data_IF_541423612092
#
_entry.id   IF_541423612092
#
_cell.length_a   1.000
_cell.length_b   1.000
_cell.length_c   1.000
_cell.angle_alpha   90.00
_cell.angle_beta   90.00
_cell.angle_gamma   90.00
#
_symmetry.space_group_name_H-M   'P 1'
#
loop_
_entity.id
_entity.type
_entity.pdbx_description
1 polymer ?
#
# COMPACT_ATOMS: atom_id res chain seq x y z
N UNK A 1 0.71 -6.74 -21.60
CA UNK A 1 1.28 -7.57 -21.00
C UNK A 1 2.59 -7.33 -20.56
N UNK A 2 3.13 -6.12 -19.74
CA UNK A 2 4.23 -5.88 -19.17
C UNK A 2 4.95 -6.90 -18.41
N UNK A 3 5.88 -7.39 -18.53
CA UNK A 3 6.57 -8.55 -17.68
C UNK A 3 6.86 -7.79 -16.17
N UNK A 4 6.80 -8.09 -15.13
CA UNK A 4 7.78 -7.23 -13.77
C UNK A 4 9.20 -7.40 -13.74
N UNK A 5 9.50 -6.07 -13.43
CA UNK A 5 11.20 -6.42 -13.44
C UNK A 5 11.44 -7.21 -12.49
N UNK A 6 12.23 -8.11 -12.72
CA UNK A 6 12.69 -8.74 -11.57
C UNK A 6 14.11 -8.40 -11.32
N UNK A 7 14.25 -8.26 -10.03
CA UNK A 7 15.77 -7.56 -9.71
C UNK A 7 16.83 -9.05 -9.28
N UNK A 8 17.79 -9.18 -10.08
CA UNK A 8 18.61 -10.45 -9.91
C UNK A 8 19.92 -9.75 -9.44
N UNK A 9 20.15 -10.08 -8.31
CA UNK A 9 21.58 -9.71 -7.53
C UNK A 9 22.29 -11.27 -6.95
N UNK A 10 23.67 -11.28 -6.44
CA UNK A 10 24.32 -12.09 -6.13
C UNK A 10 23.95 -12.73 -4.99
N UNK A 11 22.83 -12.25 -4.11
CA UNK A 11 21.86 -12.64 -2.57
C UNK A 11 20.25 -12.10 -3.02
N UNK A 12 20.28 -11.83 -4.38
CA UNK A 12 18.66 -10.94 -3.87
C UNK A 12 18.01 -11.57 -5.30
N UNK A 13 17.02 -12.17 -5.40
CA UNK A 13 16.14 -12.30 -6.29
C UNK A 13 14.48 -11.89 -5.85
N UNK A 14 14.53 -10.29 -6.20
CA UNK A 14 13.22 -9.66 -5.74
C UNK A 14 12.12 -8.97 -6.49
N UNK A 15 10.81 -8.61 -6.89
CA UNK A 15 10.05 -7.97 -7.48
C UNK A 15 9.63 -6.46 -6.33
N UNK A 16 9.43 -5.56 -6.80
CA UNK A 16 9.15 -4.54 -6.34
C UNK A 16 7.81 -4.63 -5.72
N UNK A 17 7.66 -4.76 -4.00
CA UNK A 17 6.16 -4.39 -3.75
C UNK A 17 5.72 -3.32 -3.91
N UNK A 18 6.34 -2.00 -3.94
CA UNK A 18 5.55 -1.04 -4.38
C UNK A 18 5.18 -1.01 -5.79
N UNK A 19 5.78 -1.69 -7.06
CA UNK A 19 4.79 -1.54 -8.47
C UNK A 19 4.22 -2.50 -8.14
N UNK A 20 4.16 -3.52 -7.89
CA UNK A 20 2.81 -4.56 -7.09
C UNK A 20 1.79 -4.02 -7.28
N UNK A 21 1.89 -2.78 -5.65
CA UNK A 21 0.90 -2.14 -5.20
C UNK A 21 0.40 -1.17 -6.15
N UNK A 22 0.98 -0.29 -6.60
CA UNK A 22 0.48 0.07 -7.83
C UNK A 22 -0.53 0.02 -8.90
N UNK A 23 -0.14 -1.23 -9.44
CA UNK A 23 -1.13 -2.01 -10.42
C UNK A 23 -2.60 -2.34 -9.76
N UNK A 24 -2.03 -2.66 -8.41
CA UNK A 24 -3.59 -2.87 -8.07
C UNK A 24 -4.43 -1.70 -7.64
N UNK A 25 -3.73 -0.35 -7.25
CA UNK A 25 -4.59 1.03 -6.66
C UNK A 25 -5.16 1.33 -8.07
N UNK A 26 -4.37 1.53 -9.34
CA UNK A 26 -4.26 2.03 -10.67
C UNK A 26 -5.79 1.47 -11.13
N UNK A 27 -5.85 0.28 -11.03
CA UNK A 27 -7.16 -0.63 -11.62
C UNK A 27 -8.50 -0.29 -10.91
N UNK A 28 -8.71 0.72 -9.66
CA UNK A 28 -9.93 1.22 -9.19
C UNK A 28 -9.97 2.22 -9.60
N UNK A 29 -11.06 2.90 -8.71
CA UNK A 29 -11.10 4.11 -9.02
C UNK A 29 -10.00 5.15 -8.78
N UNK A 30 -9.04 5.56 -9.34
CA UNK A 30 -8.19 6.38 -9.04
C UNK A 30 -8.79 7.97 -8.63
N UNK A 31 -9.57 8.37 -9.32
CA UNK A 31 -9.89 10.15 -8.99
C UNK A 31 -10.36 10.13 -7.41
N UNK A 32 -11.34 9.10 -7.08
CA UNK A 32 -12.29 9.04 -5.89
C UNK A 32 -10.65 8.31 -4.25
N UNK A 33 -9.89 7.75 -5.20
CA UNK A 33 -8.52 7.49 -4.28
C UNK A 33 -7.76 8.72 -3.97
N UNK A 34 -7.68 9.62 -5.01
CA UNK A 34 -6.83 10.65 -4.91
C UNK A 34 -7.19 11.53 -3.79
N UNK A 35 -8.46 11.91 -3.55
CA UNK A 35 -8.92 12.92 -2.63
C UNK A 35 -8.95 12.25 -1.51
N UNK A 36 -8.96 10.73 -1.46
CA UNK A 36 -8.83 9.86 0.39
C UNK A 36 -7.17 10.38 0.46
N UNK A 37 -6.24 9.89 -0.10
CA UNK A 37 -4.89 10.12 -0.69
C UNK A 37 -4.00 11.31 -0.10
N UNK A 38 -4.73 12.47 -0.38
CA UNK A 38 -4.07 13.74 -0.36
C UNK A 38 -4.68 14.12 0.85
N UNK A 39 -5.99 13.69 1.59
CA UNK A 39 -6.69 14.24 2.85
C UNK A 39 -5.44 13.15 4.09
N UNK A 40 -5.37 11.87 3.48
CA UNK A 40 -4.10 11.38 4.47
C UNK A 40 -3.02 11.94 4.77
N UNK A 41 -2.41 12.49 3.40
CA UNK A 41 -1.41 12.82 3.51
C UNK A 41 -1.43 14.40 4.03
N UNK A 42 -2.15 15.10 3.74
CA UNK A 42 -2.36 16.47 4.46
C UNK A 42 -2.66 16.57 6.00
N UNK A 43 -3.49 15.37 6.54
CA UNK A 43 -3.45 15.28 8.46
C UNK A 43 -2.34 14.57 8.71
N UNK A 44 -1.27 14.12 7.58
CA UNK A 44 0.22 13.96 8.16
C UNK A 44 0.64 14.30 8.54
N UNK A 45 1.08 15.41 7.43
CA UNK A 45 2.06 16.42 7.15
C UNK A 45 1.68 17.47 8.07
N UNK A 46 0.53 17.89 8.46
CA UNK A 46 -0.09 19.44 9.15
C UNK A 46 0.00 18.75 10.74
N UNK A 47 0.31 20.01 11.92
CA UNK A 47 0.39 20.14 12.90
C UNK A 47 -1.26 19.67 13.17
N UNK A 48 -2.05 20.30 12.83
CA UNK A 48 -3.76 20.12 13.52
C UNK A 48 -4.08 19.73 12.15
N UNK A 49 -5.09 18.96 11.82
CA UNK A 49 -6.26 18.47 11.18
C UNK A 49 -7.42 18.21 11.44
N UNK A 50 -9.01 18.60 11.11
CA UNK A 50 -9.91 18.76 11.57
C UNK A 50 -10.98 17.83 10.95
N UNK A 51 -11.74 17.13 10.86
CA UNK A 51 -12.56 16.38 10.56
C UNK A 51 -13.89 16.73 10.46
N UNK A 52 -14.49 17.37 9.39
CA UNK A 52 -15.62 18.45 9.46
C UNK A 52 -16.57 17.74 8.47
N UNK A 53 -17.66 18.06 8.48
CA UNK A 53 -18.59 17.82 7.67
C UNK A 53 -18.47 18.52 6.12
N UNK A 54 -18.60 17.74 5.31
CA UNK A 54 -18.37 18.61 3.51
C UNK A 54 -19.05 19.20 3.49
N UNK A 55 -19.88 20.15 3.68
CA UNK A 55 -20.25 21.73 3.53
C UNK A 55 -20.72 22.23 5.21
N UNK A 56 -20.25 21.99 6.33
CA UNK A 56 -20.25 22.90 7.14
C UNK A 56 -19.60 23.76 6.69
N UNK A 57 -20.27 25.32 7.20
CA UNK A 57 -19.63 26.56 7.32
C UNK A 57 -19.06 26.33 8.52
N UNK A 58 -17.25 27.04 8.08
CA UNK A 58 -16.23 26.73 9.12
C UNK A 58 -16.14 28.57 9.01
N UNK A 59 -16.35 28.80 10.38
CA UNK A 59 -15.41 30.05 10.75
C UNK A 59 -14.36 29.58 11.23
N UNK A 60 -13.58 30.38 11.59
CA UNK A 60 -11.93 31.03 13.00
C UNK A 60 -12.52 30.54 14.13
N UNK A 61 -13.23 30.82 14.23
CA UNK A 61 -13.68 30.83 15.91
C UNK A 61 -14.08 29.40 16.31
N UNK A 62 -14.19 28.65 15.75
CA UNK A 62 -14.49 26.84 15.49
C UNK A 62 -13.49 26.03 16.16
N UNK A 63 -12.47 26.65 15.72
CA UNK A 63 -10.98 26.27 15.94
C UNK A 63 -9.85 26.54 16.88
N UNK A 64 -10.95 27.53 17.88
CA UNK A 64 -10.40 28.82 18.70
C UNK A 64 -9.58 27.48 20.03
N UNK A 65 -8.13 27.78 20.56
CA UNK A 65 -7.50 27.70 21.31
C UNK A 65 -8.02 27.31 22.44
N UNK A 66 -8.20 26.22 23.22
CA UNK A 66 -9.02 25.84 24.41
C UNK A 66 -8.94 25.08 24.73
N UNK A 67 -9.86 24.58 25.90
CA UNK A 67 -10.33 22.98 26.25
C UNK A 67 -11.51 22.35 25.22
N UNK A 68 -11.16 21.52 25.12
CA UNK A 68 -11.81 20.46 23.91
C UNK A 68 -13.68 20.61 24.31
N UNK A 69 -14.08 20.83 23.51
CA UNK A 69 -15.16 21.45 23.23
C UNK A 69 -15.97 19.50 22.90
N UNK A 70 -16.79 19.28 23.77
CA UNK A 70 -16.96 17.22 22.98
C UNK A 70 -18.04 17.73 21.46
N UNK A 71 -18.70 18.64 21.06
CA UNK A 71 -19.03 17.98 19.93
C UNK A 71 -18.85 19.05 19.24
N UNK A 72 -17.49 19.72 18.67
CA UNK A 72 -17.01 20.62 17.18
C UNK A 72 -15.89 20.19 17.13
N UNK A 73 -15.80 19.28 15.68
CA UNK A 73 -14.86 18.52 14.92
C UNK A 73 -13.52 17.80 15.30
N UNK A 74 -13.65 16.96 15.63
CA UNK A 74 -12.40 16.02 15.94
C UNK A 74 -10.84 16.26 15.10
N UNK A 75 -10.25 16.25 16.45
CA UNK A 75 -8.69 16.57 15.28
C UNK A 75 -8.26 15.04 15.08
N UNK A 76 -7.67 15.17 13.83
CA UNK A 76 -7.17 13.57 12.99
C UNK A 76 -5.53 13.55 12.75
N UNK A 77 -5.36 14.58 13.05
CA UNK A 77 -4.02 14.99 12.37
C UNK A 77 -2.77 13.99 13.19
N UNK A 78 -1.95 13.28 12.60
CA UNK A 78 -0.98 11.88 13.06
C UNK A 78 0.29 12.22 12.35
N UNK A 79 1.35 11.62 13.05
CA UNK A 79 3.05 11.42 12.12
C UNK A 79 2.61 10.81 10.95
N UNK A 80 1.71 9.90 10.71
CA UNK A 80 1.74 8.58 9.27
C UNK A 80 0.32 8.58 9.60
N UNK A 81 0.01 8.06 8.04
CA UNK A 81 -1.35 8.47 7.61
C UNK A 81 -2.00 6.65 8.14
N UNK A 82 -1.57 6.02 8.54
CA UNK A 82 -2.09 4.65 9.34
C UNK A 82 -2.65 5.13 10.63
N UNK A 83 -1.86 6.43 11.40
CA UNK A 83 -2.14 6.81 12.57
C UNK A 83 -3.64 8.18 12.36
N UNK A 84 -3.91 9.13 11.34
CA UNK A 84 -4.99 9.37 10.82
C UNK A 84 -6.15 8.06 10.52
N UNK A 85 -6.07 7.53 10.09
CA UNK A 85 -6.90 6.55 9.64
C UNK A 85 -7.59 5.76 11.19
N UNK A 86 -6.70 5.61 12.27
CA UNK A 86 -7.21 4.84 13.37
C UNK A 86 -7.92 5.87 13.99
N UNK A 87 -7.54 7.57 13.69
CA UNK A 87 -8.34 8.68 14.31
C UNK A 87 -9.12 8.72 13.63
N UNK A 88 -9.66 8.61 12.37
CA UNK A 88 -10.88 8.82 11.92
C UNK A 88 -11.90 7.57 12.31
N UNK A 89 -11.18 6.31 12.65
CA UNK A 89 -12.20 5.12 12.58
C UNK A 89 -12.89 5.54 14.15
N UNK A 90 -11.56 5.75 14.92
CA UNK A 90 -11.64 6.29 16.65
C UNK A 90 -13.54 6.96 16.74
N UNK A 91 -13.07 8.40 15.73
CA UNK A 91 -14.20 9.29 15.79
C UNK A 91 -15.44 9.22 15.18
N UNK A 92 -15.62 8.16 14.33
CA UNK A 92 -16.91 7.51 13.74
C UNK A 92 -16.97 7.57 12.40
N UNK A 93 -15.84 8.58 11.79
CA UNK A 93 -16.03 9.06 10.43
C UNK A 93 -15.61 7.06 9.23
N UNK A 94 -15.17 6.24 9.19
CA UNK A 94 -14.68 4.99 9.02
C UNK A 94 -14.48 3.64 9.35
N UNK A 95 -14.52 3.08 9.12
CA UNK A 95 -14.32 2.17 9.50
C UNK A 95 -13.51 1.26 8.97
N UNK A 96 -12.20 0.51 9.03
CA UNK A 96 -10.90 -0.46 8.59
C UNK A 96 -10.68 -1.60 9.08
N UNK A 97 -10.38 -2.24 7.78
CA UNK A 97 -9.89 -3.24 8.10
C UNK A 97 -8.64 -4.26 7.16
N UNK A 98 -7.97 -4.76 7.55
CA UNK A 98 -7.36 -5.62 6.30
C UNK A 98 -7.28 -6.55 5.73
N UNK A 99 -7.14 -6.61 4.49
CA UNK A 99 -7.70 -7.24 3.35
C UNK A 99 -6.88 -8.93 3.21
N UNK A 100 -5.36 -8.05 3.10
CA UNK A 100 -4.40 -8.60 3.13
C UNK A 100 -2.82 -8.06 3.47
N UNK A 101 -2.51 -8.70 4.02
CA UNK A 101 -0.97 -8.67 4.54
C UNK A 101 0.33 -10.04 4.57
N UNK A 102 1.49 -9.59 4.20
CA UNK A 102 2.45 -10.06 3.77
C UNK A 102 3.45 -9.30 3.94
N UNK A 103 4.49 -10.46 4.65
CA UNK A 103 6.16 -9.81 4.77
C UNK A 103 7.01 -10.53 3.65
N UNK A 104 8.38 -9.93 3.75
CA UNK A 104 9.40 -10.35 2.70
C UNK A 104 9.64 -11.75 2.89
N UNK A 105 9.76 -12.36 4.14
CA UNK A 105 10.22 -13.41 4.33
C UNK A 105 9.59 -14.82 3.82
N UNK A 106 8.19 -14.38 2.92
CA UNK A 106 7.58 -15.72 2.80
C UNK A 106 7.26 -15.64 1.13
N UNK A 107 7.75 -14.61 0.35
CA UNK A 107 7.77 -14.04 -1.34
C UNK A 107 9.06 -13.91 -1.51
N UNK A 108 8.72 -13.36 -3.05
CA UNK A 108 10.08 -12.63 -3.84
C UNK A 108 9.90 -11.06 -3.82
N UNK A 109 9.24 -10.56 -2.25
CA UNK A 109 9.14 -9.29 -2.83
C UNK A 109 10.52 -8.76 -1.80
N UNK A 110 10.87 -6.96 -2.38
CA UNK A 110 12.09 -6.46 -1.73
C UNK A 110 11.50 -5.96 -0.34
N UNK A 111 9.70 -5.80 -0.30
CA UNK A 111 9.45 -5.16 0.94
C UNK A 111 7.73 -6.02 1.42
N UNK A 112 7.52 -6.39 2.76
CA UNK A 112 5.90 -6.43 2.96
C UNK A 112 5.07 -5.47 2.09
N UNK A 113 3.75 -5.87 2.07
CA UNK A 113 2.75 -5.17 2.01
C UNK A 113 1.74 -5.53 2.47
N UNK A 114 1.16 -4.39 2.77
CA UNK A 114 -0.05 -4.26 3.69
C UNK A 114 -1.88 -3.72 2.68
N UNK A 115 -3.20 -4.10 2.72
CA UNK A 115 -4.08 -3.79 2.30
C UNK A 115 -5.05 -3.47 2.92
N UNK A 116 -5.65 -2.28 3.25
CA UNK A 116 -6.58 -1.57 4.01
C UNK A 116 -7.77 -1.01 3.54
N UNK A 117 -8.86 -2.21 3.87
CA UNK A 117 -10.02 -1.60 3.33
C UNK A 117 -10.53 -0.36 4.19
N UNK A 118 -11.09 0.31 3.69
CA UNK A 118 -11.61 1.83 4.34
C UNK A 118 -12.90 2.14 3.44
N UNK A 119 -13.88 1.75 4.80
CA UNK A 119 -15.00 2.48 4.70
C UNK A 119 -15.86 3.62 5.15
N UNK A 120 -15.99 4.30 4.31
CA UNK A 120 -16.38 6.14 4.55
C UNK A 120 -17.86 5.71 4.89
N UNK A 121 -17.96 5.69 6.08
CA UNK A 121 -19.62 5.39 6.90
C UNK A 121 -19.92 7.17 6.76
N UNK A 122 -19.14 8.18 7.06
CA UNK A 122 -19.53 9.89 7.08
C UNK A 122 -18.83 10.19 6.18
N UNK A 123 -19.23 10.99 5.29
CA UNK A 123 -18.65 12.39 4.08
C UNK A 123 -18.16 12.90 4.77
N UNK A 124 -16.86 13.45 4.57
CA UNK A 124 -16.07 14.39 5.64
C UNK A 124 -14.84 15.33 4.39
N UNK A 125 -14.76 16.40 4.67
CA UNK A 125 -13.73 17.20 4.80
C UNK A 125 -12.31 17.28 5.59
N UNK A 126 -11.46 17.29 5.15
CA UNK A 126 -10.48 17.97 6.38
C UNK A 126 -9.51 18.96 6.52
N UNK A 127 -10.00 20.29 7.46
CA UNK A 127 -9.80 21.76 7.71
C UNK A 127 -8.12 21.45 8.39
N UNK A 128 -7.64 22.34 7.82
CA UNK A 128 -6.73 22.16 8.43
C UNK A 128 -6.14 23.60 9.17
N UNK A 129 -5.35 23.93 10.29
CA UNK A 129 -5.42 24.46 11.06
C UNK A 129 -3.80 25.07 11.60
N UNK A 130 -3.31 26.06 11.45
CA UNK A 130 -1.58 26.59 11.73
C UNK A 130 -2.11 27.56 13.22
N UNK A 131 -1.36 27.02 13.91
CA UNK A 131 -1.69 27.51 15.32
C UNK A 131 0.31 28.21 15.45
N UNK A 132 -0.01 29.47 16.04
CA UNK A 132 0.90 30.06 16.13
C UNK A 132 1.43 30.69 17.74
N UNK A 133 2.00 30.78 18.53
CA UNK A 133 2.45 31.62 20.21
C UNK A 133 3.41 32.61 19.85
N UNK A 134 2.56 33.69 20.37
CA UNK A 134 3.40 34.85 20.47
C UNK A 134 4.78 35.16 22.14
N UNK A 135 3.77 34.32 22.82
CA UNK A 135 4.81 33.57 23.85
C UNK A 135 5.31 32.44 24.25
N UNK A 136 4.84 31.63 25.21
CA UNK A 136 5.53 30.35 25.81
C UNK A 136 4.49 29.58 24.79
N UNK A 137 4.85 28.29 24.23
CA UNK A 137 4.57 27.21 24.11
C UNK A 137 3.37 26.61 24.91
N UNK A 138 3.85 26.49 25.91
CA UNK A 138 3.04 25.74 27.26
C UNK A 138 1.51 26.36 27.71
N UNK A 139 1.75 27.64 26.61
CA UNK A 139 -0.10 28.27 26.88
C UNK A 139 -0.87 27.99 25.64
N UNK A 140 -2.04 28.46 25.49
CA UNK A 140 -2.86 28.10 24.33
C UNK A 140 -2.37 28.85 23.17
N UNK A 141 -2.61 28.47 21.95
CA UNK A 141 -1.91 29.29 21.10
C UNK A 141 -2.80 30.56 21.06
N UNK A 142 -1.79 31.89 20.85
CA UNK A 142 -3.03 33.16 20.47
C UNK A 142 -3.32 33.54 19.44
N UNK A 143 -2.62 32.79 18.29
CA UNK A 143 -2.58 33.42 16.70
C UNK A 143 -3.05 31.89 15.82
N UNK A 144 -4.20 31.91 15.22
CA UNK A 144 -4.55 31.12 14.67
C UNK A 144 -5.11 31.14 13.41
N UNK A 145 -4.60 30.40 12.19
CA UNK A 145 -5.54 30.63 10.86
C UNK A 145 -5.75 29.10 10.06
N UNK A 146 -6.86 29.13 9.50
CA UNK A 146 -7.03 28.09 8.77
C UNK A 146 -6.48 28.11 7.38
N UNK A 147 -5.75 27.40 6.66
CA UNK A 147 -4.99 27.22 5.80
C UNK A 147 -5.45 26.83 4.85
N UNK A 148 -6.22 25.54 4.99
CA UNK A 148 -6.37 24.61 4.11
C UNK A 148 -7.61 24.02 4.28
N UNK A 149 -8.46 23.28 3.11
CA UNK A 149 -9.87 22.74 3.52
C UNK A 149 -9.59 21.54 1.97
N UNK A 150 -9.49 20.60 2.06
CA UNK A 150 -9.11 19.51 1.47
C UNK A 150 -10.79 19.15 0.60
N UNK A 151 -10.69 18.55 -0.44
CA UNK A 151 -11.54 17.85 -1.23
C UNK A 151 -12.80 17.06 -0.29
N UNK A 152 -13.98 16.65 -0.54
CA UNK A 152 -14.77 16.21 -0.13
C UNK A 152 -14.63 15.00 -0.18
N UNK A 153 -14.52 13.64 0.73
CA UNK A 153 -14.50 12.27 0.65
C UNK A 153 -15.71 11.85 0.99
N UNK A 154 -16.24 10.77 -0.05
CA UNK A 154 -17.32 10.50 -0.13
C UNK A 154 -18.10 9.32 0.40
N UNK A 155 -19.09 8.39 0.62
CA UNK A 155 -19.48 7.42 1.30
C UNK A 155 -18.61 6.42 0.51
N UNK A 156 -18.43 5.10 0.68
CA UNK A 156 -18.19 4.46 0.12
C UNK A 156 -16.63 3.28 0.45
N UNK A 157 -16.47 2.71 -0.35
CA UNK A 157 -15.49 1.59 -0.22
C UNK A 157 -14.05 2.18 -0.75
N UNK A 158 -13.10 2.21 -0.34
CA UNK A 158 -11.57 2.08 -0.79
C UNK A 158 -10.58 1.80 -0.23
N UNK A 159 -9.68 1.14 -0.98
CA UNK A 159 -8.63 0.41 -0.36
C UNK A 159 -7.39 1.49 -0.52
N UNK A 160 -6.76 1.01 1.02
CA UNK A 160 -5.59 1.98 0.95
C UNK A 160 -4.50 1.16 1.41
N UNK A 161 -3.16 1.14 0.18
CA UNK A 161 -2.13 0.39 0.54
C UNK A 161 -0.62 1.03 0.96
N UNK A 162 -0.16 0.09 1.84
CA UNK A 162 1.59 0.43 2.44
C UNK A 162 2.55 -0.38 2.12
N UNK A 163 3.77 -0.17 2.11
CA UNK A 163 4.64 -1.29 2.10
C UNK A 163 5.95 -1.66 3.17
N UNK A 164 6.11 -2.21 3.43
CA UNK A 164 7.05 -2.23 4.07
C UNK A 164 7.03 -3.29 5.33
N UNK A 165 8.27 -3.85 6.29
CA UNK A 165 7.80 -5.26 6.98
C UNK A 165 7.74 -4.88 9.05
N UNK A 166 8.83 -3.41 8.92
CA UNK A 166 8.47 -2.71 10.36
C UNK A 166 7.92 -1.41 10.16
N UNK A 167 7.92 -0.64 9.21
CA UNK A 167 8.13 1.03 9.34
C UNK A 167 6.99 0.83 8.11
N UNK A 168 5.67 1.07 7.55
CA UNK A 168 5.17 1.05 7.20
C UNK A 168 5.08 1.98 6.33
N UNK A 169 5.62 2.32 5.24
CA UNK A 169 5.67 3.28 3.97
C UNK A 169 3.95 3.40 3.17
N UNK A 170 3.36 4.48 3.25
CA UNK A 170 2.08 4.86 3.05
C UNK A 170 2.34 5.22 0.61
N UNK A 171 1.56 4.16 0.03
CA UNK A 171 1.85 4.31 -1.54
C UNK A 171 0.49 5.08 -1.67
N UNK A 172 -0.58 4.55 -1.84
CA UNK A 172 -1.67 5.19 -1.98
C UNK A 172 -2.91 4.68 -1.73
N UNK A 173 -3.90 5.07 -2.42
CA UNK A 173 -5.54 4.88 -1.93
C UNK A 173 -6.39 5.05 -3.55
N UNK A 174 -7.47 4.04 -3.75
CA UNK A 174 -8.08 3.86 -5.00
C UNK A 174 -9.45 3.47 -4.76
N UNK A 175 -10.57 4.18 -4.96
CA UNK A 175 -11.93 3.66 -4.56
C UNK A 175 -12.34 2.44 -5.31
N UNK A 176 -13.08 1.78 -4.72
CA UNK A 176 -14.14 0.14 -5.49
C UNK A 176 -15.38 0.51 -5.43
N UNK A 177 -15.71 0.99 -6.55
CA UNK A 177 -17.16 0.15 -6.91
C UNK A 177 -17.92 -1.05 -6.71
N UNK A 178 -17.60 -1.52 -5.45
CA UNK A 178 -18.81 -2.62 -4.79
C UNK A 178 -19.78 -2.25 -5.54
N UNK A 179 -20.24 -2.80 -6.48
CA UNK A 179 -21.61 -2.53 -6.86
C UNK A 179 -22.79 -3.82 -5.77
N UNK A 180 -22.33 -4.44 -4.90
CA UNK A 180 -22.98 -5.45 -4.26
C UNK A 180 -22.79 -5.03 -2.65
N UNK A 181 -23.77 -3.95 -2.23
CA UNK A 181 -24.13 -4.08 -0.80
C UNK A 181 -24.20 -5.34 0.12
N UNK A 182 -23.92 -6.48 -0.16
CA UNK A 182 -23.52 -7.59 -0.24
C UNK A 182 -22.98 -8.11 1.00
N UNK A 183 -23.26 -9.52 2.26
CA UNK A 183 -22.64 -9.50 3.06
C UNK A 183 -21.56 -9.28 3.19
N UNK A 184 -20.62 -8.88 4.53
CA UNK A 184 -19.41 -8.16 4.42
C UNK A 184 -18.56 -9.22 4.18
N UNK A 185 -18.90 -10.37 4.25
CA UNK A 185 -17.93 -11.38 4.05
C UNK A 185 -17.70 -11.88 2.02
N UNK A 186 -18.68 -11.84 2.04
CA UNK A 186 -19.02 -11.86 -0.12
C UNK A 186 -17.74 -10.77 -0.50
N UNK A 187 -18.44 -9.86 0.04
CA UNK A 187 -17.09 -8.48 -0.37
C UNK A 187 -15.79 -8.36 -0.53
N UNK A 188 -15.67 -9.21 1.01
CA UNK A 188 -13.51 -9.67 1.23
C UNK A 188 -12.97 -10.45 0.13
N UNK A 189 -14.06 -11.49 0.12
CA UNK A 189 -13.73 -12.26 -0.68
C UNK A 189 -13.29 -12.18 -2.18
N UNK A 190 -14.06 -10.84 -2.59
CA UNK A 190 -14.55 -10.53 -4.05
C UNK A 190 -13.13 -9.71 -3.76
N UNK A 191 -12.89 -8.93 -3.05
CA UNK A 191 -11.82 -7.70 -2.57
C UNK A 191 -10.42 -8.73 -2.80
N UNK A 192 -10.02 -9.76 -2.01
CA UNK A 192 -8.72 -10.53 -2.08
C UNK A 192 -8.64 -11.48 -3.53
N UNK A 193 -10.25 -11.73 -4.03
CA UNK A 193 -10.17 -12.41 -5.49
C UNK A 193 -9.61 -11.29 -6.45
N UNK A 194 -10.39 -10.41 -6.68
CA UNK A 194 -9.33 -9.43 -7.38
C UNK A 194 -8.16 -8.90 -7.40
N UNK A 195 -8.00 -8.60 -5.76
CA UNK A 195 -6.21 -7.85 -5.60
C UNK A 195 -5.24 -8.89 -6.15
N UNK A 196 -5.79 -10.39 -5.78
CA UNK A 196 -4.96 -11.74 -6.51
C UNK A 196 -4.79 -11.75 -7.64
N UNK A 197 -5.61 -11.61 -8.58
CA UNK A 197 -5.74 -11.26 -9.91
C UNK A 197 -4.88 -10.74 -10.91
N UNK A 198 -4.47 -9.92 -10.16
CA UNK A 198 -3.17 -8.40 -10.69
C UNK A 198 -2.06 -9.33 -10.55
N UNK A 199 -1.19 -9.16 -11.81
CA UNK A 199 0.07 -9.63 -12.37
C UNK A 199 1.11 -9.27 -11.46
N UNK A 200 1.44 -10.07 -10.63
CA UNK A 200 2.98 -10.08 -9.65
C UNK A 200 2.14 -9.94 -8.06
N UNK A 201 1.20 -10.18 -8.24
CA UNK A 201 0.03 -9.76 -6.56
C UNK A 201 0.27 -10.97 -6.21
N UNK A 202 0.44 -12.22 -6.50
CA UNK A 202 0.87 -13.54 -5.42
C UNK A 202 2.42 -13.72 -5.58
N UNK A 203 3.29 -12.80 -5.96
CA UNK A 203 4.75 -13.14 -5.79
C UNK A 203 5.72 -14.14 -5.25
N UNK A 204 4.67 -15.26 -5.38
CA UNK A 204 5.41 -16.49 -4.24
C UNK A 204 5.41 -17.64 -5.13
N UNK A 205 5.05 -17.44 -6.25
CA UNK A 205 6.15 -18.35 -7.35
C UNK A 205 7.13 -17.67 -8.04
N UNK A 206 8.32 -18.57 -8.56
CA UNK A 206 9.39 -17.62 -9.54
C UNK A 206 9.31 -19.03 -10.34
N UNK A 207 9.11 -18.97 -12.02
CA UNK A 207 9.83 -19.81 -12.71
C UNK A 207 11.18 -19.36 -13.41
N UNK A 208 12.01 -19.87 -13.89
CA UNK A 208 13.39 -19.95 -14.49
C UNK A 208 13.47 -20.60 -15.45
N UNK A 209 13.88 -20.01 -16.45
CA UNK A 209 14.32 -20.91 -17.69
C UNK A 209 15.71 -19.97 -18.65
N UNK A 210 15.82 -21.20 -18.92
CA UNK A 210 17.76 -20.71 -19.87
C UNK A 210 17.15 -20.82 -21.39
N UNK A 211 17.84 -19.34 -21.92
CA UNK A 211 17.86 -19.67 -23.27
C UNK A 211 18.52 -20.09 -24.62
N UNK A 212 20.01 -20.80 -24.11
CA UNK A 212 20.63 -21.89 -24.72
C UNK A 212 19.90 -23.64 -24.91
N UNK A 213 20.40 -24.26 -22.97
CA UNK A 213 19.46 -25.19 -23.16
C UNK A 213 18.43 -25.88 -22.87
N UNK A 214 17.02 -24.82 -23.18
CA UNK A 214 15.96 -24.61 -22.99
C UNK A 214 15.15 -25.29 -21.45
N UNK A 215 16.27 -25.96 -20.45
CA UNK A 215 15.92 -25.82 -19.03
C UNK A 215 15.33 -24.86 -18.41
N UNK A 216 14.13 -25.84 -17.65
CA UNK A 216 13.28 -24.98 -16.93
C UNK A 216 13.15 -25.21 -15.23
N UNK A 217 12.71 -24.46 -14.86
CA UNK A 217 13.05 -24.60 -13.19
C UNK A 217 12.01 -24.08 -12.43
N UNK A 218 11.44 -24.14 -11.45
CA UNK A 218 10.10 -23.36 -10.34
C UNK A 218 10.87 -23.00 -9.13
N UNK A 219 10.31 -22.74 -8.05
CA UNK A 219 10.34 -22.10 -6.87
C UNK A 219 9.19 -21.46 -6.59
N UNK A 220 9.28 -22.10 -5.06
CA UNK A 220 7.94 -21.72 -4.10
C UNK A 220 8.21 -20.38 -2.94
N UNK A 221 7.48 -19.77 -2.39
CA UNK A 221 7.41 -19.40 -1.28
C UNK A 221 8.20 -18.23 -0.92
N UNK A 222 8.96 -17.89 -1.81
CA UNK A 222 10.60 -17.07 -1.93
C UNK A 222 11.37 -18.32 -1.71
N UNK A 223 11.47 -19.42 -1.78
CA UNK A 223 12.57 -19.85 -1.97
C UNK A 223 13.91 -19.87 -2.89
N UNK A 224 14.86 -20.12 -2.71
CA UNK A 224 16.19 -19.97 -2.83
C UNK A 224 16.24 -21.62 -3.67
N UNK A 225 16.01 -22.70 -3.24
CA UNK A 225 15.82 -23.57 -4.13
C UNK A 225 14.92 -23.96 -5.02
N UNK A 226 15.57 -24.19 -6.38
CA UNK A 226 14.56 -24.26 -8.07
C UNK A 226 14.92 -25.64 -8.60
N UNK A 227 13.27 -26.28 -8.55
CA UNK A 227 13.65 -27.43 -8.71
C UNK A 227 13.13 -27.62 -10.40
N UNK A 228 13.53 -28.50 -10.77
CA UNK A 228 13.22 -28.99 -12.24
C UNK A 228 11.94 -28.77 -12.47
N UNK A 229 11.41 -28.77 -13.77
CA UNK A 229 9.96 -28.90 -13.95
C UNK A 229 9.67 -30.11 -14.78
N UNK A 230 8.44 -30.94 -14.46
CA UNK A 230 8.34 -32.38 -14.91
C UNK A 230 8.60 -32.18 -16.55
N UNK A 231 9.63 -33.05 -16.81
CA UNK A 231 10.05 -33.64 -17.70
C UNK A 231 11.10 -32.70 -18.32
N UNK A 232 11.40 -31.78 -18.06
CA UNK A 232 13.03 -31.23 -18.15
C UNK A 232 14.07 -32.44 -17.52
N UNK A 233 15.17 -32.45 -18.93
CA UNK A 233 16.23 -33.45 -18.39
C UNK A 233 17.20 -32.30 -17.76
N UNK A 234 17.30 -31.62 -16.88
CA UNK A 234 18.21 -31.14 -15.96
C UNK A 234 17.61 -31.22 -14.61
N UNK A 235 19.03 -30.40 -13.56
CA UNK A 235 19.34 -30.84 -12.35
C UNK A 235 18.50 -29.49 -11.44
N UNK A 236 18.45 -29.65 -10.65
CA UNK A 236 17.81 -28.39 -9.40
C UNK A 236 18.97 -28.07 -8.90
N UNK A 237 18.60 -26.51 -8.69
CA UNK A 237 20.09 -25.28 -8.21
C UNK A 237 19.55 -24.74 -7.23
N UNK A 238 20.25 -23.56 -6.53
CA UNK A 238 20.51 -23.22 -5.78
C UNK A 238 20.95 -21.89 -6.25
N UNK A 239 20.13 -21.00 -6.02
CA UNK A 239 20.07 -19.84 -6.89
C UNK A 239 21.33 -19.34 -5.88
N UNK A 240 21.50 -18.94 -4.32
CA UNK A 240 22.89 -18.48 -3.85
C UNK A 240 23.97 -18.90 -4.28
N UNK A 241 24.15 -20.36 -5.38
CA UNK A 241 25.10 -20.49 -4.95
C UNK A 241 25.58 -20.65 -7.13
N UNK A 242 24.36 -19.22 -7.75
CA UNK A 242 24.79 -19.10 -9.19
C UNK A 242 25.74 -17.97 -8.66
N UNK A 243 26.38 -18.17 -10.48
CA UNK A 243 27.33 -17.42 -10.86
C UNK A 243 27.31 -16.32 -12.25
N UNK A 244 28.39 -15.28 -12.35
CA UNK A 244 27.84 -14.71 -13.26
C UNK A 244 26.83 -13.84 -13.61
N UNK A 245 26.14 -13.10 -12.57
CA UNK A 245 24.76 -12.20 -12.66
C UNK A 245 25.01 -10.76 -13.42
N UNK A 246 23.75 -10.81 -14.33
CA UNK A 246 24.04 -9.65 -15.19
C UNK A 246 22.85 -9.42 -15.81
N UNK A 247 21.95 -8.36 -15.22
CA UNK A 247 20.73 -7.60 -15.47
C UNK A 247 20.18 -8.52 -15.11
N UNK A 248 18.90 -8.91 -15.54
CA UNK A 248 17.62 -9.93 -15.11
C UNK A 248 17.97 -11.58 -14.57
N UNK A 249 19.38 -11.55 -15.06
CA UNK A 249 19.99 -13.35 -15.51
C UNK A 249 21.02 -13.08 -14.86
N UNK A 250 21.17 -15.00 -14.80
CA UNK A 250 22.38 -15.57 -14.17
C UNK A 250 23.15 -16.25 -15.41
N UNK A 251 24.15 -16.83 -15.05
CA UNK A 251 25.02 -17.82 -15.63
C UNK A 251 24.22 -19.13 -15.65
N UNK A 252 23.74 -19.92 -16.81
CA UNK A 252 22.94 -21.15 -16.31
C UNK A 252 23.86 -22.60 -16.02
N UNK A 253 23.64 -23.34 -14.39
CA UNK A 253 24.21 -23.99 -14.10
C UNK A 253 24.01 -25.19 -14.62
N UNK A 254 23.20 -25.61 -15.49
CA UNK A 254 23.17 -26.60 -16.36
C UNK A 254 24.17 -26.46 -17.77
N UNK A 255 24.03 -25.50 -18.39
CA UNK A 255 24.93 -25.57 -19.76
C UNK A 255 26.32 -24.68 -19.64
N UNK A 256 26.44 -24.07 -18.58
CA UNK A 256 27.87 -22.69 -18.61
C UNK A 256 27.40 -21.79 -19.89
N UNK A 257 27.03 -22.22 -20.81
CA UNK A 257 26.75 -21.12 -22.41
C UNK A 257 24.95 -19.96 -22.38
N UNK A 258 24.48 -21.03 -21.56
CA UNK A 258 22.96 -19.66 -21.69
C UNK A 258 23.07 -18.76 -20.32
N UNK A 259 21.76 -18.12 -20.21
CA UNK A 259 21.45 -17.26 -19.07
C UNK A 259 19.88 -17.73 -19.07
N UNK A 260 20.06 -17.44 -17.66
CA UNK A 260 18.73 -18.08 -16.77
C UNK A 260 17.69 -16.90 -16.16
N UNK A 261 16.73 -16.47 -17.04
CA UNK A 261 15.79 -15.44 -16.64
C UNK A 261 14.42 -15.84 -15.80
N UNK A 262 14.43 -15.26 -14.92
CA UNK A 262 13.22 -15.15 -14.00
C UNK A 262 11.98 -14.71 -13.93
N UNK A 263 10.99 -15.33 -13.72
CA UNK A 263 9.26 -14.88 -13.81
C UNK A 263 9.06 -15.38 -12.65
N UNK A 264 8.18 -14.06 -11.70
CA UNK A 264 7.86 -13.78 -10.36
C UNK A 264 6.25 -13.87 -10.35
N UNK A 265 5.60 -14.81 -9.68
CA UNK A 265 4.23 -14.38 -10.27
C UNK A 265 3.35 -14.27 -8.01
#
# INVERSE_FOLDING_TARGET
MTVMDVDVSRFSLSVSARDTVNEVLDSGDVERGARLSEALKTASMQDAAFAVAPFARVDREDFRPGPPRDDEWPEVSERHESGVLRKLEDVGFIETYDVYSETTGTSYLDKGRVLTVVRVARPFSLVTVHYRWSGSILDYADHWSITDRTDVIETGTYLVAFVGDFALSYVGATGLDTADEGEPGIADDVLFYWVVEHEGFLASSCLAGCDACAGRWFAESGSWHFQPEYGNDVEGFEFDDADDHDGSTIACPNCATGRVGFLVF
#
